data_IF_132607766334
#
_entry.id   IF_132607766334
#
_cell.length_a   1.000
_cell.length_b   1.000
_cell.length_c   1.000
_cell.angle_alpha   90.00
_cell.angle_beta   90.00
_cell.angle_gamma   90.00
#
_symmetry.space_group_name_H-M   'P 1'
#
loop_
_entity.id
_entity.type
_entity.pdbx_description
1 polymer ?
#
# COMPACT_ATOMS: atom_id res chain seq x y z
N UNK A 1 -13.21 5.40 -3.17
CA UNK A 1 -14.74 5.30 -4.19
C UNK A 1 -15.80 5.54 -2.79
N UNK A 2 -16.91 6.11 -3.58
CA UNK A 2 -18.06 6.35 -2.23
C UNK A 2 -18.71 4.92 -2.57
N UNK A 3 -19.99 4.60 -1.81
CA UNK A 3 -20.70 3.46 -1.76
C UNK A 3 -22.24 3.81 -2.72
N UNK A 4 -22.56 3.88 -3.54
CA UNK A 4 -23.62 3.91 -4.30
C UNK A 4 -24.56 2.68 -4.47
N UNK A 5 -25.47 2.65 -3.58
CA UNK A 5 -26.34 1.60 -4.06
C UNK A 5 -27.49 2.18 -5.19
N UNK A 6 -27.56 1.10 -6.61
CA UNK A 6 -28.51 1.06 -7.26
C UNK A 6 -29.51 0.28 -7.16
N UNK A 7 -30.60 0.61 -7.12
CA UNK A 7 -32.01 -0.28 -7.52
C UNK A 7 -32.07 -1.06 -8.64
N UNK A 8 -31.78 -0.63 -9.68
CA UNK A 8 -31.81 -1.08 -11.10
C UNK A 8 -30.40 -1.03 -11.51
N UNK A 9 -30.03 -1.98 -12.07
CA UNK A 9 -28.49 -1.87 -13.44
C UNK A 9 -29.01 -2.00 -14.38
N UNK A 10 -28.19 -0.74 -15.17
CA UNK A 10 -28.19 -0.17 -16.08
C UNK A 10 -28.16 -1.73 -17.62
N UNK A 11 -29.11 -1.46 -17.96
CA UNK A 11 -28.77 -3.09 -18.97
C UNK A 11 -27.82 -2.53 -20.58
N UNK A 12 -27.78 -1.08 -20.35
CA UNK A 12 -27.01 -0.85 -21.84
C UNK A 12 -25.56 -0.73 -21.28
N UNK A 13 -24.63 -0.79 -22.42
CA UNK A 13 -23.43 -0.59 -22.42
C UNK A 13 -23.22 0.90 -21.84
N UNK A 14 -23.04 1.06 -20.78
CA UNK A 14 -22.01 2.70 -20.46
C UNK A 14 -21.21 3.29 -21.05
N UNK A 15 -21.18 4.26 -21.85
CA UNK A 15 -20.29 5.06 -22.16
C UNK A 15 -18.68 5.42 -21.52
N UNK A 16 -18.09 4.88 -21.86
CA UNK A 16 -16.63 5.90 -21.16
C UNK A 16 -17.13 7.39 -20.61
N UNK A 17 -16.73 7.66 -19.47
CA UNK A 17 -17.33 9.11 -18.71
C UNK A 17 -15.30 9.80 -19.15
N UNK A 18 -14.17 9.16 -19.31
CA UNK A 18 -13.08 10.31 -19.39
C UNK A 18 -12.11 8.85 -20.05
N UNK A 19 -11.66 9.56 -21.08
CA UNK A 19 -10.72 8.47 -21.82
C UNK A 19 -9.60 7.29 -20.96
N UNK A 20 -8.91 6.20 -21.98
CA UNK A 20 -8.16 6.07 -20.85
C UNK A 20 -6.84 6.68 -20.70
N UNK A 21 -6.54 6.20 -19.53
CA UNK A 21 -4.96 7.04 -19.43
C UNK A 21 -5.32 8.27 -18.55
N UNK A 22 -7.07 8.83 -18.85
CA UNK A 22 -7.15 10.50 -17.86
C UNK A 22 -6.04 10.74 -16.33
N UNK A 23 -6.78 9.52 -15.91
CA UNK A 23 -6.47 9.98 -14.86
C UNK A 23 -4.91 9.84 -14.07
N UNK A 24 -4.28 9.13 -14.95
CA UNK A 24 -2.36 8.77 -15.08
C UNK A 24 -1.71 10.81 -15.57
N UNK A 25 -2.75 10.94 -16.83
CA UNK A 25 -2.38 11.88 -17.14
C UNK A 25 -2.43 13.19 -16.68
N UNK A 26 -3.70 13.43 -15.67
CA UNK A 26 -4.03 14.48 -14.93
C UNK A 26 -3.69 14.50 -13.60
N UNK A 27 -3.12 13.28 -12.84
CA UNK A 27 -2.98 13.07 -12.07
C UNK A 27 -1.79 12.60 -11.26
N UNK A 28 -1.04 11.80 -12.15
CA UNK A 28 0.15 11.02 -11.75
C UNK A 28 1.57 11.49 -11.84
N UNK A 29 1.92 12.70 -12.14
CA UNK A 29 3.18 13.67 -12.28
C UNK A 29 3.08 14.68 -11.45
N UNK A 30 2.11 14.51 -9.77
CA UNK A 30 1.55 15.77 -9.01
C UNK A 30 1.78 16.92 -9.58
N UNK A 31 1.05 16.57 -10.71
CA UNK A 31 0.36 18.19 -11.27
C UNK A 31 -1.32 17.61 -10.37
N UNK A 32 -2.08 19.17 -10.62
CA UNK A 32 -3.41 18.90 -10.22
C UNK A 32 -3.84 20.08 -11.65
N UNK A 33 -5.20 19.28 -12.37
CA UNK A 33 -5.88 20.56 -13.18
C UNK A 33 -6.40 22.17 -12.05
N UNK A 34 -6.16 23.05 -12.77
CA UNK A 34 -7.04 24.52 -12.05
C UNK A 34 -8.11 24.19 -11.81
N UNK A 35 -8.99 23.57 -12.20
CA UNK A 35 -10.52 23.18 -11.86
C UNK A 35 -10.80 22.25 -11.14
N UNK A 36 -10.12 21.60 -11.07
CA UNK A 36 -9.80 20.16 -10.22
C UNK A 36 -10.45 21.01 -8.29
N UNK A 37 -11.72 20.86 -8.09
CA UNK A 37 -12.30 20.67 -6.47
C UNK A 37 -12.18 19.91 -5.58
N UNK A 38 -11.53 18.82 -5.75
CA UNK A 38 -11.35 17.38 -4.55
C UNK A 38 -12.54 17.13 -4.37
N UNK A 39 -13.81 17.10 -5.24
CA UNK A 39 -14.87 16.13 -5.02
C UNK A 39 -14.22 14.56 -4.47
N UNK A 40 -14.35 14.43 -3.68
CA UNK A 40 -14.97 13.19 -2.99
C UNK A 40 -13.68 13.08 -2.14
N UNK A 41 -13.44 11.41 -1.55
CA UNK A 41 -12.40 11.42 -0.03
C UNK A 41 -11.63 10.13 -1.18
N UNK A 42 -11.78 9.88 -2.20
CA UNK A 42 -10.52 8.99 -2.52
C UNK A 42 -9.63 9.64 -3.57
N UNK A 43 -8.55 8.60 -3.94
CA UNK A 43 -7.48 9.28 -4.47
C UNK A 43 -8.12 9.61 -6.00
N UNK A 44 -8.22 10.79 -6.74
CA UNK A 44 -8.24 11.09 -8.35
C UNK A 44 -7.60 9.83 -9.25
N UNK A 45 -6.16 9.61 -8.84
CA UNK A 45 -5.43 8.72 -9.77
C UNK A 45 -5.56 7.12 -9.23
N UNK A 46 -5.91 6.68 -10.34
CA UNK A 46 -7.15 5.34 -10.16
C UNK A 46 -5.63 4.04 -10.36
N UNK A 47 -4.73 4.29 -10.83
CA UNK A 47 -3.16 3.30 -11.28
C UNK A 47 -1.90 4.14 -10.51
N UNK A 48 -1.41 3.12 -9.92
CA UNK A 48 0.15 3.78 -9.31
C UNK A 48 0.96 2.70 -10.26
N UNK A 49 1.66 3.00 -11.39
CA UNK A 49 2.34 2.00 -11.73
C UNK A 49 3.87 1.16 -11.20
N UNK A 50 3.54 0.03 -10.89
CA UNK A 50 4.67 -1.01 -9.87
C UNK A 50 6.06 -0.32 -10.83
N UNK A 51 6.37 -0.21 -11.88
CA UNK A 51 7.94 0.59 -12.23
C UNK A 51 8.26 1.32 -11.16
N UNK A 52 7.20 2.41 -11.51
CA UNK A 52 8.04 3.83 -10.92
C UNK A 52 8.10 3.36 -8.98
N UNK A 53 7.11 2.82 -8.50
CA UNK A 53 7.29 2.54 -6.96
C UNK A 53 8.37 1.32 -6.75
N UNK A 54 8.64 0.57 -7.50
CA UNK A 54 10.11 -0.31 -7.72
C UNK A 54 11.26 0.44 -7.71
N UNK A 55 11.20 1.53 -9.05
CA UNK A 55 12.59 2.32 -8.74
C UNK A 55 12.67 3.07 -7.78
N UNK A 56 11.73 3.67 -7.10
CA UNK A 56 11.66 4.60 -5.58
C UNK A 56 12.22 3.60 -5.02
N UNK A 57 11.47 2.67 -4.62
CA UNK A 57 12.41 1.57 -3.64
C UNK A 57 13.73 1.22 -3.95
N UNK A 58 13.87 1.24 -4.65
CA UNK A 58 15.38 0.71 -5.29
C UNK A 58 16.34 1.83 -5.03
N UNK A 59 16.27 2.97 -5.59
CA UNK A 59 17.05 4.39 -5.35
C UNK A 59 16.69 4.64 -3.64
N UNK A 60 15.55 4.31 -2.97
CA UNK A 60 15.92 5.01 -1.36
C UNK A 60 16.90 3.82 -0.85
N UNK A 61 16.50 2.60 -1.15
CA UNK A 61 17.40 1.01 -0.43
C UNK A 61 18.82 1.67 -0.29
N UNK A 62 19.56 2.30 -1.58
CA UNK A 62 20.88 2.91 -1.96
C UNK A 62 21.24 4.69 -1.16
N UNK A 63 19.97 5.21 -0.96
CA UNK A 63 20.34 6.57 -0.49
C UNK A 63 19.68 7.13 1.17
N UNK A 64 18.88 5.75 1.50
CA UNK A 64 18.82 5.85 3.25
C UNK A 64 18.87 4.58 4.16
N UNK A 65 19.23 5.30 5.11
CA UNK A 65 19.05 3.73 6.23
C UNK A 65 18.15 3.03 5.96
N UNK A 66 18.24 1.34 6.35
CA UNK A 66 17.19 0.67 5.96
C UNK A 66 16.79 0.90 7.92
N UNK A 67 15.00 1.19 7.68
CA UNK A 67 14.27 0.65 9.01
C UNK A 67 14.02 -0.35 9.39
N UNK A 68 14.69 -0.75 10.89
CA UNK A 68 14.86 -1.87 11.72
C UNK A 68 13.94 -3.33 11.35
N UNK A 69 12.55 -2.68 11.45
CA UNK A 69 11.55 -3.78 11.26
C UNK A 69 11.59 -4.06 9.58
N UNK A 70 11.19 -2.89 8.55
CA UNK A 70 10.54 -3.15 7.87
C UNK A 70 11.59 -2.58 6.22
N UNK A 71 12.83 -2.36 6.51
CA UNK A 71 13.24 -2.26 5.39
C UNK A 71 12.81 -0.80 4.66
N UNK A 72 13.00 -0.93 3.36
CA UNK A 72 12.32 0.90 3.03
C UNK A 72 11.16 0.22 2.45
N UNK A 73 10.17 1.20 3.37
CA UNK A 73 8.81 1.29 2.73
C UNK A 73 8.08 2.29 2.43
N UNK A 74 7.41 2.49 1.49
CA UNK A 74 6.52 3.57 0.93
C UNK A 74 5.39 3.76 1.21
N UNK A 75 4.39 4.47 1.02
CA UNK A 75 2.78 4.49 1.48
C UNK A 75 2.56 5.30 0.31
N UNK A 76 1.89 4.74 -0.53
CA UNK A 76 0.60 4.99 -1.77
C UNK A 76 -0.19 6.52 -0.99
N UNK A 77 -0.15 7.66 -1.79
CA UNK A 77 -0.78 8.92 -1.63
C UNK A 77 -1.36 9.24 -2.54
N UNK A 78 -2.64 9.61 -2.02
CA UNK A 78 -3.62 10.67 -2.57
C UNK A 78 -2.69 11.97 -3.06
N UNK A 79 -2.55 11.88 -4.55
CA UNK A 79 -1.89 13.53 -4.90
C UNK A 79 -2.61 14.86 -4.85
N UNK A 80 -3.99 14.41 -4.67
CA UNK A 80 -4.44 15.84 -4.04
C UNK A 80 -4.54 16.39 -3.30
N UNK A 81 -4.14 15.61 -2.12
CA UNK A 81 -4.58 15.76 -0.41
C UNK A 81 -3.22 15.32 0.16
N UNK A 82 -2.21 14.74 -0.45
CA UNK A 82 -0.90 14.12 0.37
C UNK A 82 -1.46 12.99 1.15
N UNK A 83 -2.47 12.47 1.58
CA UNK A 83 -3.27 11.75 2.32
C UNK A 83 -3.16 9.95 2.07
N UNK A 84 -3.77 9.08 2.49
CA UNK A 84 -3.83 7.57 1.96
C UNK A 84 -5.06 7.92 0.80
N UNK A 85 -4.56 6.77 -0.67
CA UNK A 85 -5.48 6.89 -1.57
C UNK A 85 -7.21 6.71 -1.03
N UNK A 86 -7.51 5.98 -0.56
CA UNK A 86 -8.48 5.46 0.34
C UNK A 86 -8.72 6.26 1.78
N UNK A 87 -9.78 6.65 2.06
CA UNK A 87 -10.48 7.64 3.61
C UNK A 87 -9.67 5.90 4.83
N UNK A 88 -10.37 4.83 4.43
CA UNK A 88 -10.41 3.86 5.18
C UNK A 88 -9.08 2.69 5.32
N UNK A 89 -8.50 3.09 4.10
CA UNK A 89 -7.64 1.85 3.97
C UNK A 89 -6.09 2.54 3.25
N UNK A 90 -5.26 2.05 4.25
CA UNK A 90 -3.92 2.57 3.51
C UNK A 90 -3.44 2.00 3.13
N UNK A 91 -2.67 1.65 1.74
CA UNK A 91 -1.74 0.55 1.25
C UNK A 91 -0.03 1.42 1.50
N UNK A 92 0.57 0.27 1.32
CA UNK A 92 2.20 0.20 1.30
C UNK A 92 3.02 -0.59 0.33
N UNK A 93 3.95 -0.30 -0.14
CA UNK A 93 5.03 -1.26 -0.71
C UNK A 93 6.34 -1.35 0.23
N UNK A 94 6.92 -1.98 0.34
CA UNK A 94 8.09 -2.27 1.59
C UNK A 94 8.96 -3.03 0.59
N UNK A 95 10.38 -3.05 0.77
CA UNK A 95 11.47 -3.44 -0.19
C UNK A 95 12.38 -4.09 0.70
N UNK A 96 12.46 -5.29 1.07
CA UNK A 96 13.64 -6.19 1.85
C UNK A 96 14.72 -6.15 1.13
N UNK A 97 15.62 -6.11 1.44
CA UNK A 97 17.41 -6.62 0.69
C UNK A 97 17.46 -7.85 1.05
N UNK A 98 18.08 -8.33 -0.07
CA UNK A 98 18.73 -9.76 0.61
C UNK A 98 19.67 -10.15 1.82
N UNK A 99 19.22 -10.74 2.19
CA UNK A 99 19.72 -11.05 3.77
C UNK A 99 19.39 -10.01 5.04
N UNK A 100 18.38 -9.35 4.79
CA UNK A 100 17.49 -8.29 5.60
C UNK A 100 16.98 -9.10 6.77
N UNK A 101 16.86 -8.38 8.22
CA UNK A 101 16.64 -9.40 9.14
C UNK A 101 15.64 -8.49 10.29
N UNK A 102 14.72 -8.43 9.91
CA UNK A 102 13.61 -7.37 10.73
C UNK A 102 13.56 -7.75 12.30
N UNK A 103 13.67 -6.57 12.96
CA UNK A 103 13.48 -6.42 14.35
C UNK A 103 11.54 -6.78 14.36
N UNK A 104 11.34 -7.40 15.29
CA UNK A 104 9.87 -7.84 15.72
C UNK A 104 9.14 -6.11 16.02
N UNK A 105 7.98 -6.17 15.60
CA UNK A 105 7.14 -4.71 15.66
C UNK A 105 6.17 -5.05 15.74
N UNK A 106 5.39 -4.44 16.30
CA UNK A 106 3.51 -4.61 16.48
C UNK A 106 2.76 -3.05 15.97
N UNK A 107 1.45 -3.54 15.64
CA UNK A 107 0.55 -2.45 15.45
C UNK A 107 -0.94 -2.75 15.91
N UNK A 108 -1.45 -1.46 15.68
CA UNK A 108 -2.57 -2.14 16.30
C UNK A 108 -3.62 -2.37 14.82
N UNK A 109 -2.81 -2.02 13.77
CA UNK A 109 -3.56 -2.13 12.35
C UNK A 109 -3.66 -3.86 11.98
N UNK A 110 -4.81 -3.83 11.15
CA UNK A 110 -4.87 -5.33 10.95
C UNK A 110 -4.58 -5.30 9.12
N UNK A 111 -3.54 -5.86 9.06
CA UNK A 111 -2.72 -5.91 7.79
C UNK A 111 -2.84 -6.91 6.67
N UNK A 112 -3.21 -7.34 5.24
CA UNK A 112 -2.84 -7.82 4.33
C UNK A 112 -1.40 -7.73 3.73
N UNK A 113 -0.59 -8.80 3.05
CA UNK A 113 0.36 -8.97 2.91
C UNK A 113 0.41 -9.70 1.71
N UNK A 114 1.33 -9.31 0.47
CA UNK A 114 0.75 -9.80 -0.87
C UNK A 114 2.19 -9.69 -1.64
N UNK A 115 3.20 -10.57 -1.59
CA UNK A 115 4.48 -11.04 -2.21
C UNK A 115 4.52 -10.77 -3.45
N UNK A 116 5.13 -10.00 -4.80
CA UNK A 116 5.11 -9.50 -5.75
C UNK A 116 6.38 -9.84 -5.87
N UNK A 117 7.52 -10.05 -5.25
CA UNK A 117 8.86 -10.41 -5.64
C UNK A 117 9.82 -10.67 -4.80
N UNK A 118 10.58 -11.53 -4.88
CA UNK A 118 11.46 -12.85 -4.06
C UNK A 118 10.82 -13.48 -3.05
N UNK A 119 11.74 -13.99 -1.99
CA UNK A 119 11.38 -15.07 -1.30
C UNK A 119 12.29 -14.64 0.81
N UNK A 120 11.30 -15.52 1.24
CA UNK A 120 11.95 -14.90 2.82
C UNK A 120 10.64 -16.25 3.46
N UNK A 121 10.94 -15.43 4.63
CA UNK A 121 10.21 -15.78 6.17
C UNK A 121 9.72 -15.25 6.81
N UNK A 122 8.30 -14.63 7.10
CA UNK A 122 7.87 -14.11 8.13
C UNK A 122 7.17 -15.10 9.15
N UNK A 123 7.39 -14.22 10.11
CA UNK A 123 7.28 -14.54 11.61
C UNK A 123 6.30 -13.50 12.24
N UNK A 124 4.65 -14.48 12.53
CA UNK A 124 3.74 -14.16 13.03
C UNK A 124 3.35 -14.78 14.44
N UNK A 125 3.53 -13.95 15.81
CA UNK A 125 3.53 -13.91 17.02
C UNK A 125 3.94 -15.40 17.04
N UNK A 126 4.93 -15.45 16.88
CA UNK A 126 6.08 -16.89 17.16
C UNK A 126 5.65 -18.12 16.19
N UNK A 127 4.95 -17.41 14.75
CA UNK A 127 4.73 -18.90 14.08
C UNK A 127 5.50 -17.91 13.07
N UNK A 128 6.02 -19.15 11.88
CA UNK A 128 6.88 -18.65 11.30
C UNK A 128 6.47 -19.73 9.95
N UNK A 129 6.36 -18.53 8.44
CA UNK A 129 5.84 -18.97 7.19
C UNK A 129 6.84 -18.57 6.46
N UNK A 130 7.21 -19.59 5.22
CA UNK A 130 7.84 -19.46 4.64
C UNK A 130 7.40 -18.33 3.40
N UNK A 131 7.97 -17.17 2.49
CA UNK A 131 6.52 -16.50 1.44
C UNK A 131 7.64 -16.95 -0.07
N UNK A 132 7.04 -16.82 -0.81
CA UNK A 132 7.41 -16.75 -2.27
C UNK A 132 6.66 -16.21 -2.68
N UNK A 133 6.92 -15.30 -4.59
CA UNK A 133 6.00 -14.69 -5.17
C UNK A 133 4.48 -15.19 -5.19
N UNK A 134 3.47 -13.90 -5.11
CA UNK A 134 2.31 -14.34 -5.26
C UNK A 134 1.40 -15.07 -4.01
N UNK A 135 1.87 -14.85 -2.55
CA UNK A 135 1.85 -15.56 -1.58
C UNK A 135 1.37 -14.52 -0.96
N UNK A 136 0.00 -14.55 -0.18
CA UNK A 136 -0.75 -13.59 0.64
C UNK A 136 -1.20 -14.26 1.83
N UNK A 137 -0.87 -13.23 3.09
CA UNK A 137 -0.62 -13.56 4.69
C UNK A 137 -1.31 -12.34 5.40
N UNK A 138 -1.59 -12.64 6.50
CA UNK A 138 -2.60 -11.54 7.24
C UNK A 138 -1.70 -11.32 8.60
N UNK A 139 -1.38 -10.43 9.12
CA UNK A 139 -1.45 -10.25 10.58
C UNK A 139 -1.92 -9.93 11.06
N UNK A 140 -3.00 -10.22 12.00
CA UNK A 140 -4.01 -9.27 12.71
C UNK A 140 -4.12 -8.34 13.94
N UNK A 141 -4.75 -7.24 14.10
CA UNK A 141 -4.09 -6.35 15.01
C UNK A 141 -3.28 -6.88 16.21
N UNK A 142 -2.15 -6.09 16.40
CA UNK A 142 -1.18 -6.10 17.97
C UNK A 142 -0.29 -7.40 17.90
N UNK A 143 -0.51 -8.36 16.62
CA UNK A 143 0.44 -9.35 16.81
C UNK A 143 1.75 -8.92 16.29
N UNK A 144 2.44 -9.80 16.84
CA UNK A 144 4.27 -9.51 16.50
C UNK A 144 4.43 -9.75 15.18
N UNK A 145 5.09 -8.79 14.25
CA UNK A 145 5.62 -9.28 12.91
C UNK A 145 7.01 -9.11 13.08
N UNK A 146 7.78 -9.94 12.21
CA UNK A 146 9.17 -9.70 11.77
C UNK A 146 8.93 -11.08 10.48
N UNK A 147 10.13 -9.79 9.79
CA UNK A 147 10.47 -10.45 7.91
C UNK A 147 12.13 -10.72 8.60
N UNK A 148 12.60 -11.70 7.68
CA UNK A 148 13.73 -12.68 7.55
C UNK A 148 13.91 -12.70 5.72
N UNK A 149 14.48 -12.04 4.61
CA UNK A 149 14.66 -12.11 3.36
C UNK A 149 15.45 -12.65 2.89
N UNK A 150 15.22 -13.73 2.28
CA UNK A 150 16.36 -15.11 1.81
C UNK A 150 16.68 -14.30 -0.08
N UNK A 151 15.90 -13.90 -0.09
CA UNK A 151 16.17 -12.46 -1.65
C UNK A 151 15.49 -11.51 -1.33
N UNK A 152 16.61 -10.39 -2.30
CA UNK A 152 15.34 -8.59 -2.21
C UNK A 152 14.13 -9.07 -2.97
N UNK A 153 13.11 -8.67 -1.46
CA UNK A 153 11.87 -9.20 -1.69
C UNK A 153 11.20 -7.45 -1.92
N UNK A 154 10.06 -7.56 -2.60
CA UNK A 154 9.27 -6.36 -2.58
C UNK A 154 8.00 -7.49 -2.04
N UNK A 155 6.88 -6.36 -1.46
CA UNK A 155 6.08 -6.74 -0.82
C UNK A 155 4.86 -6.05 -0.62
N UNK A 156 3.77 -5.78 -1.26
CA UNK A 156 2.49 -4.70 -0.75
C UNK A 156 2.15 -5.46 0.10
N UNK A 157 1.36 -4.57 0.65
CA UNK A 157 0.42 -4.71 2.06
C UNK A 157 -0.55 -3.21 2.21
N UNK A 158 -2.14 -3.85 2.51
CA UNK A 158 -2.87 -2.95 2.66
C UNK A 158 -3.39 -2.95 3.72
N UNK A 159 -4.36 -2.11 4.76
CA UNK A 159 -4.68 -1.98 6.38
C UNK A 159 -5.71 -1.36 6.06
N UNK A 160 -6.56 -1.32 7.40
CA UNK A 160 -7.32 -0.62 8.18
C UNK A 160 -6.43 1.07 8.77
N UNK A 161 -5.50 1.43 8.89
CA UNK A 161 -4.50 2.25 9.18
C UNK A 161 -5.37 3.61 9.29
N UNK A 162 -5.44 3.94 7.88
CA UNK A 162 -5.82 5.27 7.75
C UNK A 162 -7.35 5.42 8.31
N UNK A 163 -7.97 4.64 8.67
CA UNK A 163 -9.26 4.80 9.74
C UNK A 163 -9.05 4.68 10.97
N UNK A 164 -7.99 3.70 11.66
CA UNK A 164 -7.74 3.77 12.63
C UNK A 164 -6.65 5.25 13.39
N UNK A 165 -5.78 5.85 12.43
CA UNK A 165 -5.29 6.83 12.48
C UNK A 165 -6.36 8.42 12.43
N UNK A 166 -7.36 8.11 11.61
CA UNK A 166 -7.90 8.95 11.27
C UNK A 166 -9.36 9.20 13.33
N UNK A 167 -9.21 8.09 13.36
CA UNK A 167 -9.89 7.99 14.92
C UNK A 167 -9.18 7.93 16.26
N UNK A 168 -7.88 8.44 15.81
CA UNK A 168 -7.00 8.53 16.89
C UNK A 168 -6.71 6.77 17.94
N UNK A 169 -7.01 5.84 17.10
CA UNK A 169 -7.03 4.14 17.48
C UNK A 169 -5.38 3.48 17.24
N UNK A 170 -4.37 3.97 15.94
CA UNK A 170 -3.66 3.29 15.70
C UNK A 170 -2.23 3.57 17.08
N UNK A 171 -1.90 2.82 16.99
CA UNK A 171 -0.64 2.50 18.00
C UNK A 171 0.61 1.46 17.39
N UNK A 172 1.51 1.92 17.84
CA UNK A 172 2.81 0.93 17.48
C UNK A 172 3.94 0.58 18.55
N UNK A 173 4.41 -0.30 18.66
CA UNK A 173 5.32 -0.94 19.38
C UNK A 173 6.90 -1.50 18.24
#
# INVERSE_FOLDING_TARGET
>A
FGTTFLEEYPRDVQPLYRSEGDSMASFGSALLPMEFKGEGTASPLLVYPYTRTRAALAHLKETRPLHAAHGVKLRYANPATGKYPFPTMATFMQLLPKGFSGKPSRTTENAVYNVAEGSGRVTIEGKAFDFEPHDIFVAPSWCEVSFVAREESVIFSYSDRAAQEALGFFREA
#
